data_IF_919804112362
#
_entry.id   IF_919804112362
#
_cell.length_a   1.000
_cell.length_b   1.000
_cell.length_c   1.000
_cell.angle_alpha   90.00
_cell.angle_beta   90.00
_cell.angle_gamma   90.00
#
_symmetry.space_group_name_H-M   'P 1'
#
loop_
_entity.id
_entity.type
_entity.pdbx_description
1 polymer ?
#
# COMPACT_ATOMS: atom_id res chain seq x y z
N UNK A 1 -20.75 22.61 20.49
CA UNK A 1 -19.81 23.51 21.16
C UNK A 1 -18.70 22.48 20.63
N UNK A 2 -17.99 22.68 19.41
CA UNK A 2 -17.10 21.76 19.03
C UNK A 2 -15.78 22.57 19.95
N UNK A 3 -14.39 22.17 20.28
CA UNK A 3 -13.40 22.67 20.38
C UNK A 3 -12.82 22.40 19.12
N UNK A 4 -11.75 23.55 19.17
CA UNK A 4 -10.53 23.60 18.01
C UNK A 4 -9.65 22.72 17.97
N UNK A 5 -9.58 21.70 16.67
CA UNK A 5 -8.35 20.72 17.00
C UNK A 5 -6.81 21.76 17.19
N UNK A 6 -6.34 21.31 17.89
CA UNK A 6 -4.87 22.38 19.00
C UNK A 6 -3.78 21.85 17.15
N UNK A 7 -3.66 23.25 17.00
CA UNK A 7 -2.85 23.52 15.67
C UNK A 7 -0.89 22.49 16.07
N UNK A 8 -1.33 21.41 16.99
CA UNK A 8 0.43 20.99 17.32
C UNK A 8 1.03 20.45 15.87
N UNK A 9 1.36 21.15 15.14
CA UNK A 9 2.81 21.59 14.39
C UNK A 9 3.87 21.22 15.34
N UNK A 10 4.37 20.38 16.21
CA UNK A 10 4.96 19.65 16.92
C UNK A 10 6.13 19.32 16.16
N UNK A 11 7.46 19.30 15.40
CA UNK A 11 8.58 18.80 15.25
C UNK A 11 8.34 17.11 14.93
N UNK A 12 7.31 16.42 14.77
CA UNK A 12 7.39 15.14 13.93
C UNK A 12 7.93 14.45 13.43
N UNK A 13 8.82 13.86 13.46
CA UNK A 13 9.74 13.18 12.21
C UNK A 13 9.17 13.34 10.97
N UNK A 14 9.91 13.38 9.72
CA UNK A 14 9.63 12.87 8.74
C UNK A 14 8.84 11.92 8.36
N UNK A 15 7.57 11.19 7.98
CA UNK A 15 7.31 9.55 7.99
C UNK A 15 7.08 9.45 6.70
N UNK A 16 6.77 8.34 6.27
CA UNK A 16 6.12 7.96 4.99
C UNK A 16 6.16 6.44 5.09
N UNK A 17 4.42 6.11 4.27
CA UNK A 17 4.45 4.75 3.62
C UNK A 17 4.49 4.59 2.52
N UNK A 18 5.58 3.04 2.18
CA UNK A 18 5.54 2.61 0.63
C UNK A 18 5.07 0.78 0.58
N UNK A 19 4.27 1.17 -0.20
CA UNK A 19 3.91 -0.17 -0.21
C UNK A 19 4.60 -0.81 -1.58
N UNK A 20 4.93 -1.99 -1.62
CA UNK A 20 5.77 -3.11 -2.74
C UNK A 20 4.73 -4.16 -2.91
N UNK A 21 4.31 -4.01 -4.11
CA UNK A 21 3.09 -4.91 -4.17
C UNK A 21 3.85 -6.68 -5.33
N UNK A 22 2.99 -7.09 -4.75
CA UNK A 22 3.40 -9.06 -5.18
C UNK A 22 3.88 -8.87 -6.77
N UNK A 23 3.31 -8.34 -7.81
CA UNK A 23 4.18 -8.10 -8.59
C UNK A 23 5.56 -7.70 -9.19
N UNK A 24 6.11 -6.89 -8.39
CA UNK A 24 7.81 -6.23 -8.06
C UNK A 24 8.07 -7.89 -7.14
N UNK A 25 7.25 -8.51 -5.96
CA UNK A 25 8.20 -9.55 -5.45
C UNK A 25 7.90 -10.98 -6.09
N UNK A 26 8.98 -11.06 -6.98
CA UNK A 26 8.69 -12.32 -8.39
C UNK A 26 9.44 -12.98 -7.39
N UNK A 27 10.65 -13.14 -6.46
CA UNK A 27 11.88 -14.21 -6.26
C UNK A 27 12.64 -13.27 -5.65
N UNK A 28 13.75 -14.15 -5.07
CA UNK A 28 14.62 -13.42 -3.69
C UNK A 28 15.17 -12.48 -4.64
N UNK A 29 15.90 -12.57 -5.83
CA UNK A 29 16.40 -11.29 -6.14
C UNK A 29 15.46 -9.91 -6.13
N UNK A 30 14.25 -10.13 -5.82
CA UNK A 30 13.76 -8.96 -6.02
C UNK A 30 13.32 -8.58 -4.64
N UNK A 31 13.40 -9.33 -3.50
CA UNK A 31 13.40 -8.84 -2.17
C UNK A 31 15.04 -7.69 -1.95
N UNK A 32 16.28 -8.21 -3.02
CA UNK A 32 17.44 -7.60 -2.95
C UNK A 32 17.13 -6.03 -3.47
N UNK A 33 16.37 -5.80 -4.65
CA UNK A 33 16.35 -4.93 -5.25
C UNK A 33 15.42 -4.23 -4.05
N UNK A 34 14.10 -4.83 -3.49
CA UNK A 34 13.40 -4.18 -2.56
C UNK A 34 13.85 -3.33 -1.57
N UNK A 35 15.03 -4.56 -0.61
CA UNK A 35 15.49 -4.09 0.36
C UNK A 35 16.83 -2.74 -0.38
N UNK A 36 17.22 -2.84 -1.54
CA UNK A 36 18.14 -1.01 -2.11
C UNK A 36 17.66 -0.41 -2.41
N UNK A 37 16.39 -0.43 -2.88
CA UNK A 37 15.68 0.45 -2.76
C UNK A 37 14.89 1.78 -1.47
N UNK A 38 14.57 0.53 -0.35
CA UNK A 38 14.46 1.20 0.99
C UNK A 38 15.55 1.68 1.84
N UNK A 39 16.97 1.38 1.47
CA UNK A 39 18.48 1.75 2.00
C UNK A 39 18.53 2.58 1.15
N UNK A 40 18.55 2.95 -0.06
CA UNK A 40 18.79 4.22 -0.77
C UNK A 40 17.51 5.11 -0.38
N UNK A 41 16.08 5.00 -0.31
CA UNK A 41 15.56 6.02 0.26
C UNK A 41 15.99 6.69 1.31
N UNK A 42 16.15 5.56 2.99
CA UNK A 42 16.88 6.51 4.07
C UNK A 42 18.17 7.32 3.75
N UNK A 43 18.56 6.80 2.98
CA UNK A 43 19.95 7.34 2.60
C UNK A 43 19.91 9.10 2.40
N UNK A 44 18.71 8.94 1.13
CA UNK A 44 18.39 10.33 0.58
C UNK A 44 17.97 11.13 1.65
N UNK A 45 16.98 10.53 2.81
CA UNK A 45 16.42 11.76 3.78
C UNK A 45 16.55 10.62 4.99
N UNK A 46 17.59 10.86 5.75
CA UNK A 46 18.16 9.83 6.97
C UNK A 46 17.08 10.02 8.55
N UNK A 47 16.41 11.25 8.59
CA UNK A 47 15.43 11.71 9.41
C UNK A 47 14.33 10.92 9.44
N UNK A 48 13.90 10.49 7.89
CA UNK A 48 12.90 9.88 7.28
C UNK A 48 12.53 8.68 7.79
N UNK A 49 10.88 8.40 9.19
CA UNK A 49 10.81 6.70 8.99
C UNK A 49 9.99 6.36 7.84
N UNK A 50 10.10 4.93 7.94
CA UNK A 50 9.26 4.41 6.80
C UNK A 50 8.28 3.01 7.42
N UNK A 51 7.02 3.14 6.88
CA UNK A 51 6.82 1.89 7.03
C UNK A 51 6.23 1.19 5.37
N UNK A 52 6.78 0.20 5.40
CA UNK A 52 6.96 -0.12 4.37
C UNK A 52 6.19 -1.71 4.07
N UNK A 53 4.57 -1.57 3.73
CA UNK A 53 3.38 -2.63 3.57
C UNK A 53 4.23 -3.57 2.13
N UNK A 54 4.03 -4.98 2.98
CA UNK A 54 4.48 -5.48 1.84
C UNK A 54 3.51 -6.71 1.25
N UNK A 55 3.01 -6.78 -0.16
CA UNK A 55 2.17 -7.61 -0.29
C UNK A 55 2.92 -9.28 -0.26
N UNK A 56 2.15 -10.16 -0.28
CA UNK A 56 2.95 -12.37 -0.59
C UNK A 56 3.18 -11.70 -1.93
N UNK A 57 4.51 -13.09 -1.81
CA UNK A 57 5.27 -12.94 -3.12
C UNK A 57 4.02 -13.42 -4.38
N UNK A 58 4.57 -12.93 -5.67
CA UNK A 58 3.14 -13.03 -6.75
C UNK A 58 3.05 -14.75 -6.87
N UNK A 59 1.98 -14.59 -6.96
CA UNK A 59 1.16 -15.67 -7.56
C UNK A 59 1.23 -16.96 -5.96
N UNK A 60 2.22 -16.22 -5.15
CA UNK A 60 1.77 -16.70 -3.54
C UNK A 60 0.57 -16.93 -3.16
N UNK A 61 -0.45 -16.08 -3.05
CA UNK A 61 -2.18 -16.21 -2.46
C UNK A 61 -2.64 -17.04 -3.08
N UNK A 62 -2.62 -16.96 -4.43
CA UNK A 62 -3.51 -18.41 -5.92
C UNK A 62 -3.06 -19.78 -5.45
N UNK A 63 -1.51 -19.52 -5.24
CA UNK A 63 -0.90 -21.30 -4.82
C UNK A 63 -1.67 -21.71 -3.48
N UNK A 64 -1.66 -20.74 -2.66
CA UNK A 64 -2.17 -21.25 -0.98
C UNK A 64 -3.52 -21.64 -1.75
N UNK A 65 -4.56 -20.82 -1.71
CA UNK A 65 -5.77 -20.80 -2.41
C UNK A 65 -6.39 -22.47 -3.26
N UNK A 66 -4.89 -21.95 -4.42
CA UNK A 66 -5.79 -23.64 -4.71
C UNK A 66 -5.19 -25.00 -4.15
N UNK A 67 -4.13 -24.75 -2.69
CA UNK A 67 -4.28 -25.93 -2.45
C UNK A 67 -5.23 -26.14 -1.03
N UNK A 68 -6.02 -24.86 -0.61
CA UNK A 68 -6.79 -24.92 0.09
C UNK A 68 -8.48 -26.14 -0.73
N UNK A 69 -8.66 -25.73 -1.83
CA UNK A 69 -9.37 -25.88 -2.70
C UNK A 69 -9.25 -27.25 -3.03
N UNK A 70 -8.06 -28.17 -2.85
CA UNK A 70 -7.72 -29.46 -3.05
C UNK A 70 -7.87 -30.33 -1.86
N UNK A 71 -8.31 -29.54 -0.75
CA UNK A 71 -8.80 -30.46 0.59
C UNK A 71 -9.93 -30.15 0.70
N UNK A 72 -10.81 -29.15 0.44
CA UNK A 72 -12.06 -29.05 0.34
C UNK A 72 -12.44 -27.94 -0.45
N UNK A 73 -13.76 -28.45 -0.99
CA UNK A 73 -14.64 -27.55 -2.06
C UNK A 73 -14.79 -25.96 -1.82
N UNK A 74 -15.28 -26.20 -1.12
CA UNK A 74 -15.61 -24.29 -0.44
C UNK A 74 -14.82 -24.16 0.79
N UNK A 75 -13.66 -23.83 1.12
CA UNK A 75 -13.07 -23.83 2.19
C UNK A 75 -13.86 -22.30 3.33
N UNK A 76 -13.82 -22.48 3.98
CA UNK A 76 -14.45 -20.70 5.00
C UNK A 76 -13.17 -20.14 5.01
N UNK A 77 -14.05 -18.66 4.79
CA UNK A 77 -12.79 -17.67 4.35
C UNK A 77 -12.22 -17.67 5.88
N UNK A 78 -12.37 -17.52 7.19
CA UNK A 78 -11.28 -17.84 8.29
C UNK A 78 -9.91 -18.27 8.18
N UNK A 79 -10.54 -19.77 7.54
CA UNK A 79 -9.03 -20.82 7.42
C UNK A 79 -8.44 -20.31 6.32
N UNK A 80 -9.23 -19.79 5.16
CA UNK A 80 -8.47 -19.26 4.06
C UNK A 80 -7.63 -17.62 4.24
N UNK A 81 -8.53 -16.64 5.41
CA UNK A 81 -7.82 -15.40 5.74
C UNK A 81 -6.51 -15.81 6.82
N UNK A 82 -6.41 -17.45 7.87
CA UNK A 82 -5.14 -17.20 8.11
C UNK A 82 -4.66 -18.00 7.26
N UNK A 83 -4.55 -18.89 6.31
CA UNK A 83 -3.92 -19.58 5.00
C UNK A 83 -3.06 -18.16 4.23
N UNK A 84 -3.58 -17.40 3.74
CA UNK A 84 -3.20 -16.16 2.84
C UNK A 84 -2.01 -15.47 3.88
N UNK A 85 -2.67 -15.27 5.22
CA UNK A 85 -1.25 -14.67 6.02
C UNK A 85 0.06 -14.92 5.92
N UNK A 86 0.13 -16.47 5.62
CA UNK A 86 2.11 -17.14 5.84
C UNK A 86 2.23 -16.67 4.48
N UNK A 87 1.85 -15.93 3.36
CA UNK A 87 2.18 -15.50 2.25
C UNK A 87 2.78 -14.17 2.78
N UNK A 88 2.04 -12.95 3.58
CA UNK A 88 2.12 -11.87 3.91
C UNK A 88 3.75 -11.64 4.83
N UNK A 89 3.01 -12.61 5.25
CA UNK A 89 4.19 -12.88 7.05
C UNK A 89 5.70 -13.23 6.12
N UNK A 90 5.44 -14.32 5.20
CA UNK A 90 6.96 -14.34 4.77
C UNK A 90 7.27 -13.57 3.75
N UNK A 91 6.95 -12.42 3.17
CA UNK A 91 7.34 -11.57 3.06
C UNK A 91 7.87 -10.60 3.43
N UNK A 92 7.14 -10.45 4.63
CA UNK A 92 7.79 -9.45 5.58
C UNK A 92 9.07 -10.14 6.34
N UNK A 93 8.92 -11.03 6.53
CA UNK A 93 10.30 -11.67 6.89
C UNK A 93 11.73 -11.68 5.93
N UNK A 94 11.10 -12.08 4.86
CA UNK A 94 12.45 -12.16 3.70
C UNK A 94 12.69 -10.70 3.64
N UNK A 95 12.35 -9.64 3.39
CA UNK A 95 12.49 -7.84 3.24
C UNK A 95 12.90 -7.97 4.81
N UNK A 96 12.76 -8.08 5.55
CA UNK A 96 13.51 -8.14 7.30
C UNK A 96 15.26 -8.77 6.67
N UNK A 97 15.27 -9.41 6.40
CA UNK A 97 16.72 -10.24 6.69
C UNK A 97 17.27 -9.59 5.48
N UNK A 98 16.63 -9.27 4.42
CA UNK A 98 17.66 -8.57 3.17
C UNK A 98 17.73 -6.90 3.62
N UNK A 99 16.87 -6.46 4.32
CA UNK A 99 17.57 -4.77 5.24
C UNK A 99 18.12 -5.20 6.27
N UNK A 100 17.84 -6.31 7.32
CA UNK A 100 19.32 -6.48 7.93
C UNK A 100 20.68 -7.01 7.46
N UNK A 101 20.65 -7.53 6.58
CA UNK A 101 22.08 -7.76 5.80
C UNK A 101 22.72 -6.34 5.20
N UNK A 102 21.78 -5.20 5.13
CA UNK A 102 22.23 -4.42 4.36
C UNK A 102 22.13 -3.01 6.01
N UNK A 103 22.72 -3.36 7.32
CA UNK A 103 22.62 -2.97 8.11
C UNK A 103 21.52 -1.77 8.76
N UNK A 104 20.33 -2.05 7.63
CA UNK A 104 18.96 -0.93 7.99
C UNK A 104 18.52 -1.53 9.38
N UNK A 105 18.25 -0.40 10.11
CA UNK A 105 17.69 -0.45 11.46
C UNK A 105 16.07 -0.84 11.10
N UNK A 106 15.88 -2.44 10.47
CA UNK A 106 14.83 -2.74 10.08
C UNK A 106 14.02 -3.61 10.87
N UNK A 107 12.72 -3.88 11.38
CA UNK A 107 12.22 -5.13 11.64
C UNK A 107 10.33 -5.13 11.41
N UNK A 108 10.34 -6.33 11.34
CA UNK A 108 9.24 -6.98 10.51
C UNK A 108 8.06 -7.02 11.36
N UNK A 109 7.10 -6.74 11.44
CA UNK A 109 6.11 -6.88 12.32
C UNK A 109 4.57 -7.68 11.86
N UNK A 110 3.82 -8.41 12.80
CA UNK A 110 2.83 -9.07 12.59
C UNK A 110 1.43 -8.69 12.28
N UNK A 111 0.46 -9.12 11.97
CA UNK A 111 -0.88 -8.41 11.27
C UNK A 111 -1.36 -7.57 12.57
N UNK A 112 -1.36 -8.36 14.23
CA UNK A 112 -1.76 -8.18 15.02
C UNK A 112 -1.39 -6.23 15.58
N UNK A 113 -0.10 -6.63 15.45
CA UNK A 113 0.96 -5.17 15.79
C UNK A 113 0.97 -3.77 14.26
N UNK A 114 0.18 -3.85 13.79
CA UNK A 114 -0.47 -3.11 12.38
C UNK A 114 -1.33 -2.15 13.55
N UNK A 115 -2.29 -2.64 13.97
CA UNK A 115 -3.68 -1.65 14.61
C UNK A 115 -4.48 -1.78 13.45
N UNK A 116 -4.55 -2.31 12.54
CA UNK A 116 -5.99 -2.39 11.62
C UNK A 116 -6.97 -3.17 12.32
N UNK A 117 -7.81 -2.92 12.35
CA UNK A 117 -9.13 -3.41 13.05
C UNK A 117 -10.61 -3.78 12.11
N UNK A 118 -10.78 -4.89 11.41
CA UNK A 118 -11.57 -4.82 10.38
C UNK A 118 -13.10 -5.80 11.51
N UNK A 119 -14.40 -5.24 10.23
CA UNK A 119 -15.62 -6.03 10.91
C UNK A 119 -15.20 -7.46 10.49
N UNK A 120 -15.75 -8.40 11.75
CA UNK A 120 -15.71 -10.11 11.66
C UNK A 120 -15.87 -10.65 10.21
N UNK A 121 -15.32 -11.21 9.66
CA UNK A 121 -15.57 -12.32 8.81
C UNK A 121 -16.56 -12.70 8.09
N UNK A 122 -17.59 -13.10 9.18
CA UNK A 122 -19.03 -13.39 8.69
C UNK A 122 -20.21 -12.65 8.55
N UNK A 123 -19.71 -11.47 9.44
CA UNK A 123 -20.68 -10.10 9.02
C UNK A 123 -20.46 -9.19 7.84
N UNK A 124 -18.77 -9.65 7.00
CA UNK A 124 -18.32 -8.86 5.45
C UNK A 124 -19.33 -9.10 4.88
N UNK A 125 -20.09 -7.90 4.16
CA UNK A 125 -21.16 -8.31 2.14
C UNK A 125 -19.69 -8.23 1.61
N UNK A 126 -19.59 -8.39 0.72
CA UNK A 126 -18.80 -8.21 -0.39
C UNK A 126 -17.56 -7.89 -0.56
N UNK A 127 -16.99 -7.26 0.62
CA UNK A 127 -15.91 -7.24 0.67
C UNK A 127 -15.81 -5.92 2.34
N UNK A 128 -14.83 -5.83 3.56
CA UNK A 128 -14.74 -4.48 3.58
C UNK A 128 -14.25 -2.86 3.09
N UNK A 129 -15.21 -2.31 3.20
CA UNK A 129 -15.36 -0.94 2.80
C UNK A 129 -14.32 -0.58 3.75
N UNK A 130 -13.78 0.60 3.26
CA UNK A 130 -12.21 1.08 3.99
C UNK A 130 -13.08 1.82 5.22
N UNK A 131 -14.33 2.22 5.39
CA UNK A 131 -15.15 3.16 6.30
C UNK A 131 -15.69 2.01 7.47
N UNK A 132 -15.52 0.63 7.47
CA UNK A 132 -15.79 -0.10 8.26
C UNK A 132 -13.94 -0.21 9.45
N UNK A 133 -13.14 -0.21 8.72
CA UNK A 133 -12.10 -0.33 9.17
C UNK A 133 -11.22 0.52 9.95
N UNK A 134 -11.44 -0.02 11.75
CA UNK A 134 -10.48 1.18 12.61
C UNK A 134 -9.59 1.03 12.54
N UNK A 135 -8.42 2.31 12.86
CA UNK A 135 -7.24 2.29 12.73
C UNK A 135 -7.01 2.44 14.42
N UNK A 136 -5.78 1.57 15.01
CA UNK A 136 -5.56 1.90 15.86
C UNK A 136 -3.43 1.90 16.69
N UNK A 137 -3.19 2.78 15.88
CA UNK A 137 -1.79 2.37 15.12
C UNK A 137 -0.27 2.49 16.16
N UNK A 138 -0.85 2.39 17.83
CA UNK A 138 -0.53 2.82 19.02
C UNK A 138 0.95 2.10 19.11
N UNK A 139 0.67 0.33 18.74
CA UNK A 139 2.00 -0.29 18.68
C UNK A 139 2.82 -0.29 17.82
N UNK A 140 2.58 0.02 16.62
CA UNK A 140 3.17 0.82 15.53
C UNK A 140 3.97 1.95 15.89
N UNK A 141 3.22 2.71 16.22
CA UNK A 141 4.13 4.38 16.67
C UNK A 141 5.45 3.86 17.57
N UNK A 142 5.31 2.86 18.20
CA UNK A 142 6.09 2.10 19.62
C UNK A 142 7.09 1.88 19.21
N UNK A 143 6.97 0.76 18.11
CA UNK A 143 7.89 0.49 16.92
C UNK A 143 8.64 1.17 16.35
N UNK A 144 8.20 2.65 15.89
CA UNK A 144 9.04 3.71 15.02
C UNK A 144 9.71 3.77 16.02
N UNK A 145 9.64 4.27 17.02
CA UNK A 145 10.20 4.84 18.10
C UNK A 145 11.72 4.13 18.08
N UNK A 146 12.25 3.03 18.03
CA UNK A 146 13.10 2.21 18.00
C UNK A 146 13.78 1.64 16.64
N UNK A 147 13.02 1.83 15.59
CA UNK A 147 13.12 1.86 14.41
C UNK A 147 13.22 1.77 13.32
N UNK A 148 14.17 2.36 12.10
CA UNK A 148 14.22 3.88 10.90
C UNK A 148 13.04 3.06 9.99
N UNK A 149 12.32 1.76 10.49
CA UNK A 149 12.09 0.89 9.39
C UNK A 149 11.23 -0.04 10.10
N UNK A 150 9.94 -0.02 9.20
CA UNK A 150 8.79 -1.15 9.45
C UNK A 150 8.20 -1.71 9.18
N UNK A 151 8.23 -2.99 8.93
CA UNK A 151 7.54 -3.48 7.82
C UNK A 151 6.67 -4.40 7.98
N UNK A 152 5.46 -4.14 6.99
CA UNK A 152 4.11 -4.85 7.78
C UNK A 152 3.61 -4.88 6.49
N UNK A 153 2.69 -6.75 7.09
CA UNK A 153 2.34 -7.71 6.12
C UNK A 153 1.01 -6.29 5.46
N UNK A 154 0.50 -6.17 4.45
CA UNK A 154 -0.31 -5.86 3.53
C UNK A 154 -1.81 -6.58 3.45
N UNK A 155 -2.55 -6.11 2.90
CA UNK A 155 -3.77 -6.71 2.78
C UNK A 155 -4.61 -7.56 4.10
N UNK A 156 -4.38 -7.31 5.19
CA UNK A 156 -4.66 -8.05 6.66
C UNK A 156 -5.48 -7.20 7.34
N UNK A 157 -5.85 -7.37 8.18
CA UNK A 157 -6.62 -7.01 9.49
C UNK A 157 -6.45 -7.87 10.74
N UNK A 158 -7.18 -7.42 11.87
CA UNK A 158 -7.73 -8.52 12.80
C UNK A 158 -8.88 -7.83 13.14
N UNK A 159 -9.91 -8.97 13.58
CA UNK A 159 -11.36 -8.50 14.28
C UNK A 159 -11.23 -8.34 15.63
N UNK A 160 -12.41 -8.07 16.07
CA UNK A 160 -12.92 -8.08 17.42
C UNK A 160 -12.02 -9.16 18.18
N UNK A 161 -12.18 -10.25 17.91
CA UNK A 161 -11.73 -11.32 18.36
C UNK A 161 -10.15 -11.67 18.10
N UNK A 162 -9.44 -10.81 17.53
CA UNK A 162 -8.25 -11.13 17.51
C UNK A 162 -7.50 -12.29 16.08
N UNK A 163 -9.09 -12.48 15.42
CA UNK A 163 -8.62 -13.52 14.10
C UNK A 163 -8.35 -12.52 12.86
N UNK A 164 -7.35 -12.94 12.15
CA UNK A 164 -6.88 -12.47 10.80
C UNK A 164 -8.05 -12.50 10.09
N UNK A 165 -8.41 -11.28 9.55
CA UNK A 165 -9.13 -11.12 8.30
C UNK A 165 -8.51 -10.29 7.10
N UNK A 166 -9.03 -10.60 6.06
CA UNK A 166 -8.29 -10.40 4.74
C UNK A 166 -9.11 -9.24 4.21
N UNK A 167 -8.52 -7.71 3.84
CA UNK A 167 -9.38 -6.48 3.23
C UNK A 167 -10.00 -6.42 1.89
N UNK A 168 -10.02 -7.73 1.34
CA UNK A 168 -10.39 -8.25 -0.17
C UNK A 168 -9.15 -7.84 -0.94
N UNK A 169 -9.56 -7.82 -2.45
CA UNK A 169 -8.51 -8.05 -3.61
C UNK A 169 -8.22 -6.87 -3.38
N UNK A 170 -6.71 -6.70 -3.76
CA UNK A 170 -5.74 -5.06 -3.74
C UNK A 170 -5.76 -4.81 -2.81
N UNK A 171 -6.20 -5.00 -1.50
CA UNK A 171 -5.99 -4.70 0.24
C UNK A 171 -4.71 -4.51 0.47
N UNK A 172 -3.56 -4.82 -0.28
CA UNK A 172 -2.59 -3.72 0.35
C UNK A 172 -2.05 -2.73 0.00
N UNK A 173 -2.74 -2.08 -1.31
CA UNK A 173 -2.72 -0.84 -1.56
C UNK A 173 -3.85 0.03 -0.62
N UNK A 174 -4.62 -0.51 0.38
CA UNK A 174 -5.88 0.10 1.13
C UNK A 174 -4.79 0.15 2.39
N UNK A 175 -4.58 -1.41 3.16
CA UNK A 175 -3.56 -1.41 4.02
C UNK A 175 -2.70 0.18 4.24
N UNK A 176 -1.61 0.24 3.24
CA UNK A 176 -0.82 1.63 2.84
C UNK A 176 -1.60 2.66 3.14
N UNK A 177 -2.40 2.80 2.33
CA UNK A 177 -3.40 4.00 2.97
C UNK A 177 -4.18 4.19 4.21
N UNK A 178 -4.67 3.31 4.52
CA UNK A 178 -5.32 3.32 6.24
C UNK A 178 -4.16 3.82 7.37
N UNK A 179 -2.55 2.97 7.10
CA UNK A 179 -1.63 3.13 7.98
C UNK A 179 -0.89 4.44 7.54
N UNK A 180 -0.68 5.22 6.32
CA UNK A 180 -0.41 6.17 6.27
C UNK A 180 -1.02 7.41 6.75
N UNK A 181 -2.68 7.34 7.05
CA UNK A 181 -3.65 8.08 7.67
C UNK A 181 -3.48 8.20 8.80
N UNK A 182 -3.74 7.16 10.06
CA UNK A 182 -3.28 6.85 11.09
C UNK A 182 -2.27 7.09 11.65
N UNK A 183 -0.87 6.94 10.99
CA UNK A 183 0.30 8.08 11.60
C UNK A 183 0.02 9.10 11.39
N UNK A 184 -0.23 9.59 10.74
CA UNK A 184 -0.35 10.83 10.11
C UNK A 184 0.91 11.09 9.32
N UNK A 185 1.15 10.07 8.15
CA UNK A 185 2.27 10.26 7.08
C UNK A 185 2.06 11.22 6.26
N UNK A 186 3.22 11.87 6.15
CA UNK A 186 3.26 12.73 4.67
C UNK A 186 2.90 12.61 3.53
N UNK A 187 2.72 11.59 3.15
CA UNK A 187 2.61 10.58 2.00
C UNK A 187 2.38 8.87 1.69
N UNK A 188 1.64 8.78 1.01
CA UNK A 188 1.78 7.31 0.49
C UNK A 188 2.32 6.65 -0.71
N UNK A 189 3.19 6.17 -0.93
CA UNK A 189 4.22 5.73 -2.17
C UNK A 189 4.09 4.21 -2.60
N UNK A 190 3.36 4.11 -3.59
CA UNK A 190 2.74 2.59 -4.20
C UNK A 190 3.98 1.93 -5.37
N UNK A 191 4.49 1.06 -4.89
CA UNK A 191 5.55 0.72 -6.14
C UNK A 191 4.96 -0.30 -6.35
N UNK A 192 5.01 0.20 -7.88
CA UNK A 192 4.41 -0.54 -8.90
C UNK A 192 5.42 -1.27 -9.96
N UNK A 193 4.89 -2.36 -10.72
CA UNK A 193 5.67 -3.05 -12.23
C UNK A 193 6.20 -1.87 -13.39
N UNK A 194 5.07 -0.76 -12.92
CA UNK A 194 4.85 0.56 -14.21
C UNK A 194 5.56 2.09 -13.21
N UNK A 195 5.95 2.55 -13.49
CA UNK A 195 6.91 4.03 -12.94
C UNK A 195 5.31 4.76 -12.83
N UNK A 196 3.76 5.03 -13.08
CA UNK A 196 2.70 5.35 -12.75
C UNK A 196 1.66 5.46 -14.06
N UNK A 197 0.93 6.49 -14.16
CA UNK A 197 -0.39 6.71 -15.02
C UNK A 197 0.50 7.02 -16.13
N UNK A 198 0.03 6.70 -17.25
CA UNK A 198 0.23 6.87 -18.59
C UNK A 198 -1.14 6.96 -19.32
N UNK A 199 -1.47 7.68 -20.90
CA UNK A 199 -2.22 8.22 -21.23
C UNK A 199 -2.62 7.06 -22.59
N UNK A 200 -1.70 5.84 -22.05
CA UNK A 200 -2.06 4.29 -22.61
C UNK A 200 -1.79 3.25 -22.38
N UNK A 201 -1.20 2.03 -22.12
CA UNK A 201 -0.78 0.60 -21.79
C UNK A 201 0.47 1.17 -22.45
N UNK A 202 1.86 1.24 -21.39
CA UNK A 202 3.07 1.40 -22.12
C UNK A 202 3.85 -0.03 -22.58
N UNK A 203 2.94 -1.25 -22.28
CA UNK A 203 3.58 -2.07 -22.75
C UNK A 203 3.04 -2.39 -24.51
N UNK A 204 2.06 -1.86 -24.27
CA UNK A 204 0.82 -2.25 -25.76
C UNK A 204 0.98 -0.63 -26.75
N UNK A 205 1.54 0.55 -26.60
CA UNK A 205 1.39 1.58 -27.24
C UNK A 205 3.16 2.24 -26.74
N UNK A 206 3.97 2.55 -27.75
CA UNK A 206 5.23 3.03 -27.26
C UNK A 206 5.06 4.35 -27.48
N UNK A 207 3.76 4.90 -27.60
CA UNK A 207 3.44 6.72 -27.90
C UNK A 207 2.87 6.90 -26.67
N UNK A 208 2.99 6.11 -25.44
CA UNK A 208 2.09 6.31 -24.33
C UNK A 208 3.07 6.90 -23.28
N UNK A 209 2.15 8.62 -23.35
CA UNK A 209 2.93 9.49 -22.34
C UNK A 209 2.79 9.35 -21.05
N UNK A 210 3.96 9.41 -20.03
CA UNK A 210 3.48 9.50 -18.91
C UNK A 210 2.97 10.61 -18.05
N UNK A 211 1.68 10.51 -17.41
CA UNK A 211 0.64 11.67 -16.33
C UNK A 211 1.22 11.88 -15.08
N UNK A 212 2.19 12.66 -14.63
CA UNK A 212 2.74 13.31 -13.57
C UNK A 212 2.29 13.54 -12.48
N UNK A 213 0.91 13.87 -12.58
CA UNK A 213 -0.22 14.95 -11.93
C UNK A 213 -1.64 13.71 -12.13
N UNK A 214 -2.79 13.42 -10.86
CA UNK A 214 -3.93 13.32 -11.25
C UNK A 214 -5.10 13.88 -10.19
N UNK A 215 -5.92 14.44 -10.34
CA UNK A 215 -6.39 14.44 -9.12
C UNK A 215 -7.36 13.21 -8.06
N UNK A 216 -7.79 13.08 -7.48
CA UNK A 216 -8.46 11.60 -6.49
C UNK A 216 -9.67 11.61 -7.59
N UNK A 217 -9.87 12.56 -7.88
CA UNK A 217 -11.56 12.22 -9.19
C UNK A 217 -10.92 11.70 -10.50
N UNK A 218 -10.19 12.09 -10.98
CA UNK A 218 -10.04 11.56 -12.40
C UNK A 218 -9.15 10.00 -11.97
N UNK A 219 -8.60 9.36 -10.96
CA UNK A 219 -8.01 8.41 -10.55
C UNK A 219 -9.03 7.56 -10.24
N UNK A 220 -9.57 8.00 -9.51
CA UNK A 220 -10.97 7.04 -9.44
C UNK A 220 -12.17 6.98 -10.91
N UNK A 221 -12.33 7.80 -11.77
CA UNK A 221 -12.81 7.74 -12.81
C UNK A 221 -12.24 6.74 -13.92
N UNK A 222 -10.72 6.87 -14.01
CA UNK A 222 -10.02 5.50 -14.53
C UNK A 222 -9.99 4.21 -13.88
N UNK A 223 -9.98 4.08 -12.49
CA UNK A 223 -10.27 2.75 -11.64
C UNK A 223 -11.60 2.17 -12.17
N UNK A 224 -12.47 3.59 -12.14
CA UNK A 224 -13.76 3.19 -12.45
C UNK A 224 -13.78 2.31 -14.43
N UNK A 225 -13.07 3.03 -14.97
CA UNK A 225 -13.08 2.69 -16.46
C UNK A 225 -12.13 1.10 -16.52
N UNK A 226 -11.88 0.95 -15.31
CA UNK A 226 -11.20 -0.32 -15.69
C UNK A 226 -9.28 -0.47 -15.20
N UNK A 227 -8.72 0.87 -15.19
CA UNK A 227 -7.35 0.98 -14.71
C UNK A 227 -7.15 -0.09 -13.38
N UNK A 228 -6.60 -0.68 -13.52
CA UNK A 228 -6.34 -1.25 -11.95
C UNK A 228 -5.18 -1.02 -11.20
N UNK A 229 -4.69 0.02 -12.16
CA UNK A 229 -3.09 0.18 -11.24
C UNK A 229 -3.39 0.86 -10.04
N UNK A 230 -4.11 1.55 -9.44
CA UNK A 230 -4.22 1.69 -7.79
C UNK A 230 -5.81 1.27 -7.84
N UNK A 231 -6.35 0.48 -7.08
CA UNK A 231 -7.28 -0.13 -6.22
C UNK A 231 -8.16 0.81 -6.06
N UNK A 232 -9.83 1.36 -6.31
CA UNK A 232 -10.47 1.73 -6.07
C UNK A 232 -10.98 2.40 -4.74
N UNK A 233 -10.95 1.22 -3.60
CA UNK A 233 -10.90 1.08 -2.01
C UNK A 233 -9.62 2.56 -1.67
N UNK A 234 -8.33 2.16 -2.16
CA UNK A 234 -7.36 3.06 -1.70
C UNK A 234 -7.20 4.24 -1.93
N UNK A 235 -7.84 4.94 -3.53
CA UNK A 235 -8.17 6.20 -3.79
C UNK A 235 -9.36 6.69 -3.00
N UNK A 236 -10.24 6.00 -2.73
CA UNK A 236 -11.47 6.69 -1.68
C UNK A 236 -11.35 7.06 -0.16
N UNK A 237 -10.10 6.17 0.02
CA UNK A 237 -9.42 6.22 1.64
C UNK A 237 -8.81 7.65 1.29
N UNK A 238 -7.86 7.16 0.48
CA UNK A 238 -7.03 8.51 0.29
C UNK A 238 -7.36 10.04 -0.25
N UNK A 239 -8.68 9.77 -1.14
CA UNK A 239 -9.05 10.86 -0.87
C UNK A 239 -9.99 11.84 0.40
N UNK A 240 -10.23 10.85 1.12
CA UNK A 240 -11.13 11.05 2.05
C UNK A 240 -10.16 11.84 3.40
N UNK A 241 -9.02 11.43 3.49
CA UNK A 241 -8.31 12.24 4.50
C UNK A 241 -6.81 13.01 3.84
N UNK A 242 -7.38 13.66 2.06
CA UNK A 242 -6.51 14.09 1.80
C UNK A 242 -4.86 13.70 2.02
N UNK A 243 -5.11 12.43 1.56
CA UNK A 243 -3.50 12.14 1.72
C UNK A 243 -2.86 11.86 0.52
N UNK A 244 -1.71 12.44 -0.11
CA UNK A 244 -0.92 12.53 -1.40
C UNK A 244 -0.39 10.94 -1.71
N UNK A 245 -1.27 10.22 -2.71
CA UNK A 245 -0.38 9.39 -3.27
C UNK A 245 0.86 9.60 -4.14
N UNK A 246 1.63 8.77 -4.15
CA UNK A 246 2.75 8.34 -5.52
C UNK A 246 2.71 7.17 -5.88
N UNK A 247 2.24 7.22 -7.15
CA UNK A 247 2.52 6.08 -7.63
C UNK A 247 4.27 5.79 -8.74
N UNK A 248 5.33 4.36 -8.12
CA UNK A 248 6.29 4.66 -8.86
C UNK A 248 6.35 3.25 -9.10
N UNK A 249 7.80 2.86 -9.43
CA UNK A 249 8.38 1.88 -9.82
C UNK A 249 9.47 1.81 -8.41
N UNK A 250 10.63 0.79 -8.51
CA UNK A 250 11.47 0.60 -7.96
C UNK A 250 12.70 1.02 -8.81
N UNK A 251 12.62 1.92 -9.65
CA UNK A 251 13.63 2.70 -10.90
C UNK A 251 13.22 4.30 -10.42
N UNK A 252 14.17 4.59 -9.40
CA UNK A 252 14.22 6.21 -9.14
C UNK A 252 14.26 7.67 -10.09
N UNK A 253 14.87 6.83 -10.92
CA UNK A 253 15.38 7.54 -12.36
C UNK A 253 13.97 7.73 -13.16
N UNK A 254 12.84 6.78 -13.07
CA UNK A 254 11.64 6.88 -13.77
C UNK A 254 10.55 7.71 -13.34
N UNK A 255 9.78 8.32 -14.25
CA UNK A 255 8.49 9.24 -14.23
C UNK A 255 7.90 8.67 -12.75
N UNK A 256 6.99 9.55 -12.30
CA UNK A 256 6.51 9.34 -10.93
C UNK A 256 4.66 9.78 -11.44
N UNK A 257 3.93 9.59 -10.84
CA UNK A 257 2.27 10.01 -10.87
C UNK A 257 2.23 10.52 -9.59
N UNK A 258 1.78 11.69 -9.26
CA UNK A 258 1.43 11.99 -7.87
C UNK A 258 -0.36 12.57 -7.92
N UNK A 259 -1.39 11.72 -6.89
CA UNK A 259 -2.20 12.03 -6.98
C UNK A 259 -2.40 12.60 -5.85
N UNK A 260 -3.43 13.70 -5.59
CA UNK A 260 -3.67 14.62 -4.71
C UNK A 260 -5.24 15.36 -5.47
N UNK A 261 -5.27 16.28 -4.12
CA UNK A 261 -6.74 17.16 -4.40
C UNK A 261 -6.49 18.43 -5.28
N UNK A 262 -5.57 18.98 -5.19
CA UNK A 262 -5.23 20.13 -6.02
C UNK A 262 -3.75 19.45 -6.95
N UNK A 263 -3.83 19.91 -8.28
CA UNK A 263 -2.28 20.22 -8.81
C UNK A 263 -1.61 21.78 -8.65
N UNK A 264 -0.22 21.42 -8.12
CA UNK A 264 0.34 22.01 -7.63
C UNK A 264 1.07 23.44 -8.59
N UNK A 265 0.53 24.36 -8.77
CA UNK A 265 0.66 25.62 -9.74
C UNK A 265 -0.36 25.57 -11.19
N UNK A 266 -0.72 25.40 -11.24
CA UNK A 266 -1.36 25.29 -13.01
C UNK A 266 -3.10 24.60 -13.35
N UNK A 267 -3.91 25.50 -13.95
CA UNK A 267 -5.29 24.98 -14.58
C UNK A 267 -4.46 23.95 -15.14
N UNK A 268 -5.32 22.33 -15.65
CA UNK A 268 -5.02 21.62 -16.23
C UNK A 268 -5.39 22.38 -17.83
N UNK A 269 -4.41 22.43 -18.67
CA UNK A 269 -4.75 22.62 -20.46
C UNK A 269 -5.27 21.35 -20.78
N UNK A 270 -6.29 21.18 -21.75
CA UNK A 270 -7.21 20.23 -22.61
C UNK A 270 -6.58 19.43 -22.64
N UNK A 271 -5.00 18.70 -23.06
CA UNK A 271 -4.12 18.07 -23.39
C UNK A 271 -4.64 16.61 -22.73
N UNK A 272 -5.27 16.45 -21.66
CA UNK A 272 -5.40 15.14 -20.77
C UNK A 272 -7.12 14.60 -21.23
N UNK A 273 -7.51 15.55 -22.06
CA UNK A 273 -9.33 15.11 -21.95
C UNK A 273 -9.62 13.85 -22.87
N UNK A 274 -8.11 13.28 -23.30
CA UNK A 274 -8.51 12.28 -24.45
C UNK A 274 -7.60 11.22 -23.75
N UNK A 275 -7.66 10.60 -22.24
CA UNK A 275 -7.18 9.64 -21.56
C UNK A 275 -7.67 8.42 -21.67
N UNK A 276 -7.62 8.08 -23.50
CA UNK A 276 -8.36 6.60 -23.68
C UNK A 276 -7.72 5.58 -23.10
N UNK A 277 -8.58 5.17 -21.83
CA UNK A 277 -7.78 3.96 -20.90
C UNK A 277 -8.13 2.76 -21.54
N UNK A 278 -6.86 2.13 -22.40
CA UNK A 278 -6.75 0.55 -22.69
C UNK A 278 -7.25 -0.08 -21.91
N UNK A 279 -8.47 -1.04 -22.49
CA UNK A 279 -8.77 -2.05 -21.32
C UNK A 279 -7.71 -3.33 -21.02
#
# INVERSE_FOLDING_TARGET
MSAPLDDCTGDREPLAVIKIGGSILTGPSAYKRAAAFVRNRLAAAPDERLVVVVSAQKRATDSLEQTANKIVWSPRKQALDLLWSTGELRSVALLALHLQALDVRAIGVNVHQTGLVAPHAASAGPGPSFGNVRIETNLLSEVLADHMVAIVPGFLAVDHLQSVVSLGRGGSDLTAVLLAAGLGANRCELVKDVPGYFTSDPHRDRGALPVPFLTFDHALELADDGCDLVQRAALEAAARWNLPLVVRSLNDKASVSRIASSIPGGTWTDSVANLAVAP
#
